data_IF_636067916023
#
_entry.id   IF_636067916023
#
_cell.length_a   1.000
_cell.length_b   1.000
_cell.length_c   1.000
_cell.angle_alpha   90.00
_cell.angle_beta   90.00
_cell.angle_gamma   90.00
#
_symmetry.space_group_name_H-M   'P 1'
#
loop_
_entity.id
_entity.type
_entity.pdbx_description
1 polymer ?
#
# COMPACT_ATOMS: atom_id res chain seq x y z
N UNK A 1 14.75 -40.12 -26.55
CA UNK A 1 15.98 -39.00 -26.84
C UNK A 1 15.34 -37.79 -26.69
N UNK A 2 14.23 -37.56 -27.14
CA UNK A 2 13.79 -36.23 -26.82
C UNK A 2 12.95 -35.60 -26.12
N UNK A 3 12.14 -37.06 -25.17
CA UNK A 3 11.33 -36.60 -24.29
C UNK A 3 12.06 -36.88 -22.93
N UNK A 4 12.92 -37.35 -22.92
CA UNK A 4 14.12 -37.32 -21.38
C UNK A 4 14.61 -36.04 -21.59
N UNK A 5 15.09 -34.81 -22.81
CA UNK A 5 15.23 -34.09 -22.65
C UNK A 5 14.54 -32.70 -22.25
N UNK A 6 13.43 -33.07 -22.79
CA UNK A 6 12.54 -32.58 -22.44
C UNK A 6 11.98 -32.20 -21.10
N UNK A 7 12.20 -33.35 -19.93
CA UNK A 7 11.83 -33.61 -19.40
C UNK A 7 12.99 -33.25 -18.17
N UNK A 8 14.14 -33.26 -18.89
CA UNK A 8 15.25 -32.87 -17.81
C UNK A 8 15.04 -31.28 -17.79
N UNK A 9 14.68 -30.40 -19.07
CA UNK A 9 14.20 -28.93 -19.12
C UNK A 9 13.25 -28.26 -18.04
N UNK A 10 12.48 -29.30 -17.80
CA UNK A 10 11.04 -29.31 -17.30
C UNK A 10 11.88 -28.71 -15.87
N UNK A 11 12.46 -30.11 -15.66
CA UNK A 11 13.04 -30.57 -14.31
C UNK A 11 14.05 -28.92 -13.87
N UNK A 12 14.94 -28.75 -14.83
CA UNK A 12 16.20 -27.13 -14.32
C UNK A 12 15.10 -26.11 -14.08
N UNK A 13 14.00 -25.69 -15.43
CA UNK A 13 13.16 -24.73 -15.24
C UNK A 13 12.39 -24.45 -13.79
N UNK A 14 11.58 -25.77 -13.45
CA UNK A 14 11.35 -25.67 -11.96
C UNK A 14 11.92 -25.56 -10.85
N UNK A 15 13.24 -25.85 -11.10
CA UNK A 15 14.20 -25.78 -10.19
C UNK A 15 14.90 -24.86 -9.74
N UNK A 16 14.60 -23.54 -11.27
CA UNK A 16 15.18 -22.21 -11.19
C UNK A 16 13.90 -21.42 -10.53
N UNK A 17 12.61 -21.46 -10.98
CA UNK A 17 11.53 -20.69 -10.48
C UNK A 17 11.58 -21.03 -8.47
N UNK A 18 12.08 -22.30 -8.09
CA UNK A 18 11.71 -22.58 -6.77
C UNK A 18 13.05 -21.74 -6.10
N UNK A 19 14.30 -21.70 -6.89
CA UNK A 19 15.37 -21.16 -6.21
C UNK A 19 14.97 -19.51 -6.46
N UNK A 20 14.67 -19.26 -7.06
CA UNK A 20 14.07 -17.73 -7.43
C UNK A 20 13.21 -17.08 -6.28
N UNK A 21 12.07 -18.18 -6.01
CA UNK A 21 11.18 -17.85 -4.99
C UNK A 21 11.33 -17.98 -3.89
N UNK A 22 12.46 -18.61 -3.49
CA UNK A 22 13.05 -18.89 -2.12
C UNK A 22 13.71 -17.63 -1.71
N UNK A 23 14.86 -16.89 -2.83
CA UNK A 23 15.49 -15.87 -2.84
C UNK A 23 14.54 -14.84 -2.97
N UNK A 24 13.31 -14.79 -3.29
CA UNK A 24 12.66 -13.46 -3.34
C UNK A 24 12.13 -13.57 -1.73
N UNK A 25 11.52 -14.54 -0.76
CA UNK A 25 10.92 -14.80 0.16
C UNK A 25 11.99 -14.34 1.33
N UNK A 26 13.20 -15.08 1.21
CA UNK A 26 14.18 -14.54 2.32
C UNK A 26 14.59 -12.79 2.13
N UNK A 27 14.48 -12.45 0.93
CA UNK A 27 14.48 -10.97 0.54
C UNK A 27 13.63 -9.83 1.51
N UNK A 28 12.22 -10.75 1.03
CA UNK A 28 11.15 -9.81 1.67
C UNK A 28 11.01 -9.98 3.18
N UNK A 29 11.00 -11.38 3.65
CA UNK A 29 11.41 -11.23 5.20
C UNK A 29 12.73 -10.27 6.08
N UNK A 30 13.20 -10.41 5.38
CA UNK A 30 14.87 -9.30 5.26
C UNK A 30 14.32 -7.69 5.77
N UNK A 31 13.80 -7.79 4.44
CA UNK A 31 12.99 -5.97 4.55
C UNK A 31 11.82 -5.73 5.24
N UNK A 32 10.96 -6.84 5.74
CA UNK A 32 10.08 -6.43 6.43
C UNK A 32 10.58 -6.49 7.93
N UNK A 33 11.48 -7.46 8.46
CA UNK A 33 12.62 -7.35 9.41
C UNK A 33 12.62 -5.61 9.59
N UNK A 34 13.67 -4.95 8.78
CA UNK A 34 13.93 -3.48 8.65
C UNK A 34 12.77 -2.32 8.97
N UNK A 35 11.46 -2.72 8.45
CA UNK A 35 10.47 -1.64 8.01
C UNK A 35 9.91 -1.91 9.39
N UNK A 36 9.88 -3.30 10.12
CA UNK A 36 9.17 -3.23 11.75
C UNK A 36 10.01 -2.42 11.99
N UNK A 37 11.16 -2.88 12.35
CA UNK A 37 12.31 -2.68 13.47
C UNK A 37 12.02 -0.68 13.65
N UNK A 38 12.13 -0.32 12.58
CA UNK A 38 11.92 1.07 12.65
C UNK A 38 11.25 2.03 13.57
N UNK A 39 10.10 1.64 12.83
CA UNK A 39 8.44 2.44 13.61
C UNK A 39 8.80 2.10 15.28
N UNK A 40 8.92 0.80 15.58
CA UNK A 40 8.91 -0.06 16.81
C UNK A 40 10.17 0.66 17.79
N UNK A 41 11.89 1.13 17.11
CA UNK A 41 12.32 1.64 17.96
C UNK A 41 12.21 2.65 18.09
N UNK A 42 11.28 3.62 17.20
CA UNK A 42 10.53 4.93 17.44
C UNK A 42 9.48 4.66 19.05
N UNK A 43 8.52 3.75 18.72
CA UNK A 43 7.88 4.08 19.79
C UNK A 43 8.39 3.76 21.16
N UNK A 44 9.34 3.18 21.17
CA UNK A 44 10.52 2.21 22.69
C UNK A 44 10.71 3.90 23.03
N UNK A 45 11.35 4.19 21.93
CA UNK A 45 12.36 5.42 22.47
C UNK A 45 11.77 6.45 23.14
N UNK A 46 10.34 7.08 22.40
CA UNK A 46 10.15 7.92 22.71
C UNK A 46 8.80 7.78 24.22
N UNK A 47 8.57 6.39 23.90
CA UNK A 47 7.42 5.99 25.21
C UNK A 47 8.67 6.39 26.69
N UNK A 48 9.63 5.98 26.53
CA UNK A 48 10.63 5.98 27.70
C UNK A 48 11.24 7.31 27.47
N UNK A 49 10.78 8.21 26.77
CA UNK A 49 11.29 9.94 27.44
C UNK A 49 10.49 10.42 27.95
N UNK A 50 8.97 9.84 27.33
CA UNK A 50 7.86 10.86 27.90
C UNK A 50 7.33 11.21 29.47
N UNK A 51 8.51 9.91 30.33
CA UNK A 51 8.42 10.08 31.83
C UNK A 51 9.75 11.22 31.88
N UNK A 52 10.45 11.70 31.38
CA UNK A 52 11.49 12.95 31.59
C UNK A 52 11.61 14.30 31.12
N UNK A 53 9.85 14.21 30.65
CA UNK A 53 10.06 15.73 29.79
C UNK A 53 9.23 16.59 30.62
N UNK A 54 9.36 17.25 31.20
CA UNK A 54 8.81 18.70 31.68
C UNK A 54 7.21 19.16 31.19
N UNK A 55 7.39 19.48 29.92
CA UNK A 55 6.24 20.64 29.57
C UNK A 55 5.24 19.60 28.69
N UNK A 56 4.41 19.81 28.74
CA UNK A 56 2.67 19.29 28.37
C UNK A 56 3.08 18.77 26.31
N UNK A 57 3.59 20.44 26.38
CA UNK A 57 3.74 20.37 24.81
C UNK A 57 5.02 19.14 24.18
N UNK A 58 5.89 19.37 24.46
CA UNK A 58 6.50 18.24 24.49
C UNK A 58 6.07 16.82 24.59
N UNK A 59 5.46 16.37 25.91
CA UNK A 59 4.92 15.44 25.79
C UNK A 59 4.00 14.77 24.86
N UNK A 60 2.92 15.62 24.33
CA UNK A 60 2.02 16.05 23.42
C UNK A 60 2.73 15.56 22.15
N UNK A 61 3.99 16.07 21.60
CA UNK A 61 4.63 15.65 20.50
C UNK A 61 5.43 14.54 20.46
N UNK A 62 5.66 13.60 21.58
CA UNK A 62 6.22 12.38 21.94
C UNK A 62 5.09 11.33 21.97
N UNK A 63 3.90 12.06 22.40
CA UNK A 63 2.41 11.02 22.07
C UNK A 63 2.41 10.90 20.27
N UNK A 64 1.84 12.53 19.51
CA UNK A 64 1.92 12.41 18.36
C UNK A 64 2.81 11.24 17.16
N UNK A 65 4.45 11.37 17.86
CA UNK A 65 5.43 10.17 17.16
C UNK A 65 5.02 9.00 17.57
N UNK A 66 4.58 8.44 18.37
CA UNK A 66 4.20 7.44 18.93
C UNK A 66 2.78 7.00 18.53
N UNK A 67 1.64 7.62 18.44
CA UNK A 67 0.62 6.93 17.24
C UNK A 67 0.98 6.78 15.75
N UNK A 68 1.93 8.08 15.10
CA UNK A 68 2.33 7.94 14.04
C UNK A 68 2.60 7.07 13.73
N UNK A 69 3.32 6.09 14.47
CA UNK A 69 4.02 4.97 14.13
C UNK A 69 3.43 3.39 14.48
N UNK A 70 3.01 3.76 15.38
CA UNK A 70 2.21 2.42 15.77
C UNK A 70 0.52 2.10 14.65
N UNK A 71 0.29 3.34 14.52
CA UNK A 71 -0.45 3.17 12.92
C UNK A 71 0.33 2.62 11.93
N UNK A 72 1.56 3.23 11.63
CA UNK A 72 2.59 2.47 10.36
C UNK A 72 3.01 1.18 10.78
N UNK A 73 2.79 0.42 11.69
CA UNK A 73 3.17 -1.01 12.40
C UNK A 73 2.18 -1.61 12.05
N UNK A 74 0.58 -1.16 12.38
CA UNK A 74 -0.25 -2.06 12.55
C UNK A 74 -0.50 -2.05 10.48
N UNK A 75 -0.32 -1.22 10.02
CA UNK A 75 -0.35 -0.81 8.27
C UNK A 75 0.29 -2.27 7.49
N UNK A 76 1.99 -2.17 8.26
CA UNK A 76 2.76 -3.05 7.76
C UNK A 76 2.36 -4.68 8.22
N UNK A 77 1.78 -5.01 9.54
CA UNK A 77 1.16 -6.10 9.91
C UNK A 77 -0.14 -6.51 8.86
N UNK A 78 -0.78 -5.74 8.41
CA UNK A 78 -1.90 -6.07 7.81
C UNK A 78 -1.74 -6.31 6.26
N UNK A 79 -0.68 -5.42 5.88
CA UNK A 79 0.37 -5.55 4.68
C UNK A 79 0.41 -7.44 4.69
N UNK A 80 1.64 -7.78 5.41
CA UNK A 80 1.95 -9.09 5.61
C UNK A 80 0.93 -9.87 5.90
N UNK A 81 0.00 -9.83 6.49
CA UNK A 81 -1.34 -10.76 6.62
C UNK A 81 -2.01 -11.05 5.40
N UNK A 82 -2.42 -9.82 4.64
CA UNK A 82 -3.09 -9.97 3.22
C UNK A 82 -2.32 -10.64 2.36
N UNK A 83 -0.56 -10.51 1.84
CA UNK A 83 -0.02 -11.28 1.39
C UNK A 83 0.26 -12.86 1.33
N UNK A 84 0.22 -12.90 3.01
CA UNK A 84 0.09 -14.48 3.12
C UNK A 84 -1.23 -15.38 3.04
N UNK A 85 -2.49 -14.33 2.86
CA UNK A 85 -3.30 -14.67 2.38
C UNK A 85 -3.76 -14.60 1.15
N UNK A 86 -2.95 -13.80 0.13
CA UNK A 86 -2.69 -14.44 -1.24
C UNK A 86 -2.09 -15.30 -1.35
N UNK A 87 -1.29 -15.54 -1.09
CA UNK A 87 -0.02 -17.01 -1.19
C UNK A 87 -0.27 -18.16 -1.11
N UNK A 88 -1.30 -17.91 0.41
CA UNK A 88 -2.42 -19.47 0.67
C UNK A 88 -3.82 -19.31 -0.38
N UNK A 89 -3.90 -18.83 -1.04
CA UNK A 89 -5.41 -18.87 -1.91
C UNK A 89 -6.51 -18.97 -1.00
N UNK A 90 -6.16 -17.73 0.26
CA UNK A 90 -7.49 -17.30 1.32
C UNK A 90 -8.41 -16.26 1.47
N UNK A 91 -7.83 -15.40 0.58
CA UNK A 91 -8.08 -14.26 0.13
C UNK A 91 -9.46 -14.06 0.14
N UNK A 92 -10.50 -13.81 0.85
CA UNK A 92 -11.82 -13.04 0.52
C UNK A 92 -12.27 -11.97 0.28
N UNK A 93 -12.86 -11.76 -0.81
CA UNK A 93 -13.60 -10.62 -1.22
C UNK A 93 -15.21 -10.42 -1.34
N UNK A 94 -15.66 -9.38 -0.59
CA UNK A 94 -16.59 -8.67 -0.16
C UNK A 94 -17.25 -8.12 -1.38
N UNK A 95 -17.74 -8.65 -2.40
CA UNK A 95 -18.14 -7.73 -3.63
C UNK A 95 -19.59 -7.12 -3.13
N UNK A 96 -19.45 -5.76 -3.46
CA UNK A 96 -20.94 -5.16 -3.53
C UNK A 96 -21.31 -4.09 -4.33
N UNK A 97 -22.23 -3.59 -4.88
CA UNK A 97 -22.59 -2.47 -5.56
C UNK A 97 -22.02 -1.56 -5.27
N UNK A 98 -21.38 -0.56 -5.63
CA UNK A 98 -21.20 0.57 -5.13
C UNK A 98 -20.64 1.91 -6.13
N UNK A 99 -20.35 3.15 -5.59
CA UNK A 99 -20.44 4.29 -7.09
C UNK A 99 -18.97 4.57 -6.88
N UNK A 100 -18.47 4.22 -8.11
CA UNK A 100 -16.89 4.46 -7.93
C UNK A 100 -16.23 5.94 -7.63
N UNK A 101 -16.83 6.87 -8.28
CA UNK A 101 -16.99 8.37 -8.00
C UNK A 101 -16.54 8.88 -6.90
N UNK A 102 -18.03 8.26 -5.80
CA UNK A 102 -17.69 8.55 -4.47
C UNK A 102 -16.34 7.85 -3.60
N UNK A 103 -16.62 6.52 -4.12
CA UNK A 103 -14.64 6.13 -3.75
C UNK A 103 -13.59 6.96 -3.52
N UNK A 104 -13.77 7.46 -5.25
CA UNK A 104 -12.66 8.81 -5.46
C UNK A 104 -12.36 9.63 -4.86
N UNK A 105 -14.00 10.37 -4.48
CA UNK A 105 -13.71 11.84 -3.83
C UNK A 105 -13.21 11.57 -2.62
N UNK A 106 -13.87 9.99 -1.50
CA UNK A 106 -13.65 10.43 -0.37
C UNK A 106 -12.07 9.88 -0.48
N UNK A 107 -10.99 8.87 -1.26
CA UNK A 107 -9.92 8.67 -1.30
C UNK A 107 -8.81 10.58 -1.19
N UNK A 108 -9.62 10.92 -2.58
CA UNK A 108 -9.52 12.89 -2.42
C UNK A 108 -9.24 13.22 -0.93
N UNK A 109 -10.92 13.40 -0.14
CA UNK A 109 -10.34 13.99 1.13
C UNK A 109 -9.33 13.43 2.31
N UNK A 110 -8.96 12.55 2.13
CA UNK A 110 -8.27 11.10 3.07
C UNK A 110 -6.90 11.41 2.68
N UNK A 111 -6.44 11.84 1.15
CA UNK A 111 -4.75 12.13 0.68
C UNK A 111 -4.59 13.60 0.75
N UNK A 112 -5.49 14.46 0.51
CA UNK A 112 -5.49 15.73 0.08
C UNK A 112 -4.18 16.83 1.08
N UNK A 113 -4.66 16.31 2.32
CA UNK A 113 -4.17 16.59 3.58
C UNK A 113 -2.79 16.25 4.05
N UNK A 114 -2.03 14.91 3.64
CA UNK A 114 -0.93 14.36 3.74
C UNK A 114 -0.17 14.70 2.21
N UNK A 115 -0.57 15.41 1.08
CA UNK A 115 0.32 15.69 0.22
C UNK A 115 1.66 16.58 0.17
N UNK A 116 2.93 16.96 0.01
CA UNK A 116 3.66 17.61 0.68
C UNK A 116 3.76 19.07 0.03
N UNK A 117 3.14 19.92 0.69
CA UNK A 117 3.26 21.79 1.02
C UNK A 117 3.73 21.70 -0.67
N UNK A 118 2.89 22.66 -1.64
CA UNK A 118 3.89 22.53 -3.54
C UNK A 118 2.95 21.72 -3.91
N UNK A 119 2.53 20.43 -3.71
CA UNK A 119 2.01 19.35 -4.28
C UNK A 119 0.25 20.12 -4.23
N UNK A 120 -0.12 19.69 -5.49
CA UNK A 120 -1.55 19.70 -5.61
C UNK A 120 -2.08 18.11 -6.07
N UNK A 121 -2.76 17.75 -5.52
CA UNK A 121 -3.96 16.26 -5.57
C UNK A 121 -5.09 16.59 -6.79
N UNK A 122 -5.30 16.28 -7.69
CA UNK A 122 -6.06 15.98 -7.97
C UNK A 122 -7.28 14.94 -8.53
N UNK A 123 -8.35 14.80 -8.23
CA UNK A 123 -9.46 13.74 -9.21
C UNK A 123 -9.20 14.27 -10.15
N UNK A 124 -9.46 13.75 -11.52
CA UNK A 124 -9.59 13.88 -12.91
C UNK A 124 -10.92 13.06 -13.11
N UNK A 125 -12.35 13.68 -12.42
CA UNK A 125 -13.61 12.70 -13.07
C UNK A 125 -13.96 13.09 -14.33
N UNK A 126 -13.28 11.90 -15.05
CA UNK A 126 -13.50 11.73 -16.64
C UNK A 126 -15.05 11.23 -17.03
N UNK A 127 -15.44 10.34 -16.30
CA UNK A 127 -16.72 9.48 -16.18
C UNK A 127 -17.56 10.10 -15.42
N UNK A 128 -18.65 10.41 -15.21
CA UNK A 128 -19.61 10.77 -13.94
C UNK A 128 -20.47 9.10 -13.58
N UNK A 129 -20.96 9.15 -12.21
CA UNK A 129 -21.72 8.19 -11.84
C UNK A 129 -21.63 6.26 -12.47
N UNK A 130 -20.40 6.01 -12.26
CA UNK A 130 -20.30 4.60 -13.01
C UNK A 130 -20.31 3.48 -11.33
N UNK A 131 -21.11 2.82 -11.43
CA UNK A 131 -21.37 2.03 -10.51
C UNK A 131 -20.47 0.53 -11.43
N UNK A 132 -20.16 -0.29 -10.13
CA UNK A 132 -19.68 -1.57 -10.19
C UNK A 132 -19.35 -2.33 -9.10
N UNK A 133 -19.50 -3.91 -9.28
CA UNK A 133 -19.66 -4.86 -8.26
C UNK A 133 -18.10 -5.02 -7.61
N UNK A 134 -17.87 -4.41 -6.99
CA UNK A 134 -16.58 -4.95 -6.37
C UNK A 134 -16.08 -4.90 -4.87
N UNK A 135 -15.36 -5.07 -3.69
CA UNK A 135 -14.93 -5.10 -2.83
C UNK A 135 -14.47 -3.20 -2.53
N UNK A 136 -14.88 -3.03 -2.02
CA UNK A 136 -14.96 -1.36 -1.81
C UNK A 136 -13.72 -1.00 -0.73
N UNK A 137 -13.48 -1.81 0.15
CA UNK A 137 -11.75 -1.89 1.34
C UNK A 137 -10.77 -2.10 0.29
N UNK A 138 -11.08 -3.50 -0.77
CA UNK A 138 -9.32 -3.92 -1.40
C UNK A 138 -9.28 -2.70 -2.75
N UNK A 139 -10.25 -1.88 -3.10
CA UNK A 139 -10.23 -0.95 -4.07
C UNK A 139 -9.24 0.12 -3.76
N UNK A 140 -10.02 0.45 -2.53
CA UNK A 140 -9.59 1.85 -1.35
C UNK A 140 -8.10 1.47 -1.35
N UNK A 141 -8.06 0.71 -0.80
CA UNK A 141 -6.44 0.15 -0.42
C UNK A 141 -5.36 0.29 -1.53
N UNK A 142 -5.69 -0.54 -2.83
CA UNK A 142 -5.07 -0.37 -4.13
C UNK A 142 -4.75 1.21 -4.23
N UNK A 143 -5.87 2.42 -4.34
CA UNK A 143 -5.98 3.98 -4.70
C UNK A 143 -4.98 4.22 -3.67
N UNK A 144 -5.20 4.02 -2.34
CA UNK A 144 -4.57 4.63 -1.30
C UNK A 144 -2.86 4.09 -1.44
N UNK A 145 -2.22 2.73 -1.76
CA UNK A 145 -1.13 2.60 -2.07
C UNK A 145 -0.64 3.42 -2.85
N UNK A 146 -1.42 3.65 -4.17
CA UNK A 146 -0.49 4.26 -5.65
C UNK A 146 -0.74 5.66 -5.07
N UNK A 147 -1.80 6.67 -4.46
CA UNK A 147 -1.71 7.70 -4.04
C UNK A 147 -0.39 7.92 -2.71
N UNK A 148 -0.36 7.10 -1.91
CA UNK A 148 0.74 7.34 -1.08
C UNK A 148 2.29 7.06 -1.32
N UNK A 149 2.39 6.55 -2.62
CA UNK A 149 3.72 6.08 -3.59
C UNK A 149 3.85 7.53 -3.99
N UNK A 150 2.76 8.15 -4.71
CA UNK A 150 3.00 9.24 -5.81
C UNK A 150 3.41 10.49 -4.86
N UNK A 151 2.67 10.70 -3.45
CA UNK A 151 2.91 11.98 -2.85
C UNK A 151 4.28 11.72 -2.03
N UNK A 152 4.77 10.24 -1.49
CA UNK A 152 6.55 10.26 -1.55
C UNK A 152 7.41 11.07 -2.14
N UNK A 153 7.17 10.31 -3.73
CA UNK A 153 7.93 10.80 -4.19
C UNK A 153 7.54 12.55 -5.30
N UNK A 154 6.82 12.70 -5.13
CA UNK A 154 6.50 13.98 -5.58
C UNK A 154 7.12 15.11 -4.81
N UNK A 155 7.80 15.98 -5.29
CA UNK A 155 8.37 17.39 -4.49
C UNK A 155 7.78 18.58 -4.70
N UNK A 156 7.60 18.59 -5.90
CA UNK A 156 6.53 19.68 -6.70
C UNK A 156 5.85 19.43 -7.56
N UNK A 157 4.77 20.10 -8.11
CA UNK A 157 3.58 20.13 -8.83
C UNK A 157 2.32 19.25 -8.69
N UNK A 158 2.09 18.77 -9.40
CA UNK A 158 0.36 17.68 -9.22
C UNK A 158 0.97 16.37 -9.76
N UNK A 159 -0.04 16.03 -8.42
CA UNK A 159 -0.70 14.35 -8.64
C UNK A 159 -2.30 14.51 -8.97
N UNK A 160 -2.59 13.74 -10.11
CA UNK A 160 -3.28 13.32 -10.83
C UNK A 160 -3.95 12.05 -10.72
N UNK A 161 -5.03 11.67 -10.28
CA UNK A 161 -5.74 10.21 -10.59
C UNK A 161 -6.89 9.77 -11.25
N UNK A 162 -7.75 8.89 -11.20
CA UNK A 162 -9.16 9.05 -11.91
C UNK A 162 -8.92 7.68 -12.99
N UNK A 163 -10.07 7.01 -13.42
CA UNK A 163 -10.48 6.21 -14.29
C UNK A 163 -11.07 6.55 -15.28
N UNK A 164 -10.83 5.79 -16.09
CA UNK A 164 -11.47 5.77 -17.41
C UNK A 164 -12.04 4.27 -18.07
N UNK A 165 -13.32 4.29 -18.67
CA UNK A 165 -14.10 3.24 -19.11
C UNK A 165 -13.78 2.73 -20.78
N UNK A 166 -12.86 1.86 -20.27
CA UNK A 166 -12.51 0.70 -21.62
C UNK A 166 -12.67 -0.52 -21.93
N UNK A 167 -13.39 -0.51 -22.83
CA UNK A 167 -13.30 -2.40 -23.34
C UNK A 167 -14.30 -3.04 -22.51
N UNK A 168 -15.09 -2.04 -21.76
CA UNK A 168 -16.15 -3.01 -20.48
C UNK A 168 -15.43 -2.91 -18.84
N UNK A 169 -13.82 -2.63 -19.42
CA UNK A 169 -13.44 -2.33 -17.68
C UNK A 169 -13.21 -1.08 -17.23
N UNK A 170 -12.75 -0.79 -16.05
CA UNK A 170 -12.59 0.44 -15.67
C UNK A 170 -11.17 0.11 -15.15
N UNK A 171 -10.38 1.11 -16.05
CA UNK A 171 -8.67 1.43 -16.25
C UNK A 171 -8.45 2.78 -15.30
N UNK A 172 -7.78 2.50 -14.00
CA UNK A 172 -7.09 3.83 -12.82
C UNK A 172 -6.35 4.02 -13.41
N UNK A 173 -5.91 5.52 -13.31
CA UNK A 173 -4.62 5.86 -13.07
C UNK A 173 -4.03 6.55 -11.92
N UNK A 174 -3.21 6.67 -11.60
CA UNK A 174 -2.20 7.91 -10.83
C UNK A 174 -0.78 8.32 -11.87
N UNK A 175 -1.24 9.66 -11.47
CA UNK A 175 0.52 10.75 -12.48
C UNK A 175 0.91 11.59 -11.84
N UNK A 176 1.86 11.80 -11.19
CA UNK A 176 2.90 11.88 -10.71
C UNK A 176 3.95 12.80 -11.53
N UNK A 177 4.32 14.69 -11.40
CA UNK A 177 5.15 15.04 -12.06
C UNK A 177 6.59 14.66 -11.58
#
# INVERSE_FOLDING_TARGET
ITDMKNAELEIVEARIRAEESDRLKSAFLANMSHEIRTPLNAIVGFAKLIGEVETEEEKQQFIDIIDVNSELLLQLINDILDISKIEAGTLEFRFRPMNLNDLCRSELEVHKPRVKPGVELVFEERVANVEIVCDQNRLAQVISNLLNNAGKFTEEGEIRFGFDLKDGCVEFFVQDT
#
